data_IF_113750399196
#
_entry.id   IF_113750399196
#
_cell.length_a   1.000
_cell.length_b   1.000
_cell.length_c   1.000
_cell.angle_alpha   90.00
_cell.angle_beta   90.00
_cell.angle_gamma   90.00
#
_symmetry.space_group_name_H-M   'P 1'
#
loop_
_entity.id
_entity.type
_entity.pdbx_description
1 polymer ?
#
# COMPACT_ATOMS: atom_id res chain seq x y z
N UNK A 1 8.68 -29.97 -2.23
CA UNK A 1 7.26 -29.15 -3.47
C UNK A 1 8.02 -27.31 -3.91
N UNK A 2 7.99 -26.94 -3.24
CA UNK A 2 8.64 -25.39 -3.40
C UNK A 2 9.76 -25.37 -4.44
N UNK A 3 10.84 -26.09 -4.02
CA UNK A 3 11.82 -26.67 -5.06
C UNK A 3 11.45 -26.69 -6.63
N UNK A 4 10.68 -27.39 -6.50
CA UNK A 4 10.39 -27.59 -8.47
C UNK A 4 10.05 -25.77 -9.34
N UNK A 5 8.86 -25.52 -8.48
CA UNK A 5 8.78 -23.72 -8.86
C UNK A 5 9.65 -23.01 -9.03
N UNK A 6 10.45 -23.16 -8.15
CA UNK A 6 11.35 -22.04 -8.19
C UNK A 6 12.44 -21.85 -8.62
N UNK A 7 12.82 -23.49 -9.66
CA UNK A 7 13.58 -23.81 -10.29
C UNK A 7 12.80 -23.80 -11.91
N UNK A 8 12.06 -23.85 -12.08
CA UNK A 8 11.19 -23.60 -13.22
C UNK A 8 11.38 -22.00 -13.23
N UNK A 9 10.97 -21.60 -12.52
CA UNK A 9 10.89 -19.84 -12.32
C UNK A 9 12.12 -19.17 -12.76
N UNK A 10 13.54 -19.77 -12.17
CA UNK A 10 15.24 -19.09 -12.10
C UNK A 10 15.50 -19.67 -13.94
N UNK A 11 14.70 -20.52 -14.05
CA UNK A 11 14.84 -20.90 -15.48
C UNK A 11 14.41 -19.35 -17.14
N UNK A 12 13.64 -19.02 -16.04
CA UNK A 12 12.33 -17.85 -17.32
C UNK A 12 13.69 -17.12 -17.36
N UNK A 13 14.62 -16.66 -18.13
CA UNK A 13 15.21 -15.05 -18.26
C UNK A 13 14.43 -14.39 -18.07
N UNK A 14 14.62 -13.26 -17.28
CA UNK A 14 14.20 -11.85 -16.56
C UNK A 14 13.00 -11.96 -15.77
N UNK A 15 12.80 -13.23 -15.20
CA UNK A 15 11.83 -13.59 -13.88
C UNK A 15 11.75 -12.77 -12.73
N UNK A 16 12.79 -11.90 -12.57
CA UNK A 16 13.23 -10.78 -11.45
C UNK A 16 12.60 -9.76 -11.68
N UNK A 17 12.06 -8.96 -13.39
CA UNK A 17 11.18 -8.21 -13.40
C UNK A 17 9.78 -8.48 -12.83
N UNK A 18 9.01 -9.48 -12.58
CA UNK A 18 7.85 -9.44 -12.04
C UNK A 18 7.70 -9.12 -10.59
N UNK A 19 8.53 -9.46 -9.52
CA UNK A 19 9.00 -8.46 -7.97
C UNK A 19 9.20 -7.51 -8.17
N UNK A 20 9.76 -6.67 -8.82
CA UNK A 20 10.51 -5.00 -9.13
C UNK A 20 9.24 -4.45 -9.23
N UNK A 21 8.70 -4.57 -10.48
CA UNK A 21 7.43 -4.26 -10.79
C UNK A 21 6.44 -4.23 -9.77
N UNK A 22 5.90 -5.26 -9.39
CA UNK A 22 5.21 -5.14 -8.46
C UNK A 22 5.50 -4.30 -7.12
N UNK A 23 6.75 -4.69 -6.44
CA UNK A 23 7.17 -3.57 -6.14
C UNK A 23 6.96 -2.19 -5.67
N UNK A 24 7.36 -2.11 -7.04
CA UNK A 24 6.97 -0.57 -7.67
C UNK A 24 5.63 0.30 -7.33
N UNK A 25 4.90 -0.82 -7.67
CA UNK A 25 3.56 0.22 -8.01
C UNK A 25 3.02 -0.73 -6.87
N UNK A 26 3.39 -1.40 -5.42
CA UNK A 26 2.84 -1.08 -4.28
C UNK A 26 2.66 -0.07 -3.70
N UNK A 27 4.28 0.15 -3.47
CA UNK A 27 5.16 1.24 -2.43
C UNK A 27 4.54 2.45 -3.61
N UNK A 28 4.30 2.69 -4.98
CA UNK A 28 3.75 3.88 -5.01
C UNK A 28 2.38 4.07 -5.04
N UNK A 29 1.67 3.09 -4.70
CA UNK A 29 0.35 3.33 -3.99
C UNK A 29 0.49 3.84 -3.05
N UNK A 30 1.21 3.45 -1.96
CA UNK A 30 1.50 3.87 -0.30
C UNK A 30 2.02 5.22 0.06
N UNK A 31 3.22 5.50 -1.39
CA UNK A 31 3.22 6.78 -1.56
C UNK A 31 1.97 8.04 -1.62
N UNK A 32 1.49 7.76 -2.83
CA UNK A 32 0.75 8.48 -3.37
C UNK A 32 -0.65 8.62 -1.64
N UNK A 33 -1.18 7.68 -1.29
CA UNK A 33 -1.89 7.55 0.13
C UNK A 33 -1.61 8.36 1.25
N UNK A 34 -0.10 8.42 1.49
CA UNK A 34 0.50 9.57 1.90
C UNK A 34 0.59 10.78 1.83
N UNK A 35 1.12 11.03 0.70
CA UNK A 35 0.25 12.39 0.02
C UNK A 35 -1.12 13.02 -0.21
N UNK A 36 -1.83 11.89 -0.17
CA UNK A 36 -3.11 12.75 -0.02
C UNK A 36 -3.71 12.91 1.56
N UNK A 37 -3.04 11.94 2.18
CA UNK A 37 -3.38 12.18 3.75
C UNK A 37 -2.73 13.45 4.19
N UNK A 38 -1.27 13.74 3.78
CA UNK A 38 -0.72 15.10 3.98
C UNK A 38 -1.57 16.03 3.51
N UNK A 39 -2.24 16.20 2.26
CA UNK A 39 -2.73 17.24 1.63
C UNK A 39 -4.63 17.02 2.22
N UNK A 40 -5.01 16.32 2.98
CA UNK A 40 -6.25 16.27 3.57
C UNK A 40 -6.59 17.87 4.67
N UNK A 41 -7.86 18.56 4.18
CA UNK A 41 -7.93 19.46 4.71
C UNK A 41 -7.87 19.68 6.37
N UNK A 42 -7.10 20.21 7.07
CA UNK A 42 -6.75 19.57 8.71
C UNK A 42 -8.29 20.76 9.39
N UNK A 43 -9.23 21.27 8.62
CA UNK A 43 -10.64 22.05 9.12
C UNK A 43 -11.43 20.47 9.13
N UNK A 44 -11.59 19.63 8.26
CA UNK A 44 -12.58 18.66 8.01
C UNK A 44 -12.11 17.57 9.26
N UNK A 45 -10.34 17.45 9.93
CA UNK A 45 -10.25 16.74 10.41
C UNK A 45 -10.36 17.63 11.76
N UNK A 46 -10.33 18.66 12.00
CA UNK A 46 -11.25 19.71 13.20
C UNK A 46 -12.22 19.34 13.85
N UNK A 47 -13.12 19.43 12.71
CA UNK A 47 -14.72 19.23 12.69
C UNK A 47 -14.35 18.13 13.13
N UNK A 48 -14.45 16.83 13.17
CA UNK A 48 -14.25 15.60 13.35
C UNK A 48 -13.56 15.35 14.59
N UNK A 49 -12.59 15.95 14.72
CA UNK A 49 -11.95 15.79 16.27
C UNK A 49 -12.61 16.67 17.42
N UNK A 50 -14.26 17.23 16.91
CA UNK A 50 -14.54 17.96 17.71
C UNK A 50 -16.25 17.23 18.12
N UNK A 51 -16.47 16.60 17.06
CA UNK A 51 -17.21 15.52 17.18
C UNK A 51 -17.33 15.11 18.56
N UNK A 52 -18.20 15.05 19.77
CA UNK A 52 -18.28 14.25 20.89
C UNK A 52 -18.24 12.64 20.52
N UNK A 53 -17.53 12.23 21.13
CA UNK A 53 -17.63 10.16 21.12
C UNK A 53 -18.91 9.85 21.38
N UNK A 54 -19.80 9.76 20.88
CA UNK A 54 -21.29 9.06 21.16
C UNK A 54 -20.89 7.73 21.54
N UNK A 55 -20.58 7.82 23.30
CA UNK A 55 -20.96 6.99 23.93
C UNK A 55 -22.37 6.14 24.03
N UNK A 56 -23.00 5.79 23.23
CA UNK A 56 -23.82 4.89 23.06
C UNK A 56 -23.61 3.86 23.23
N UNK A 57 -24.14 3.49 25.05
CA UNK A 57 -24.30 2.40 25.62
C UNK A 57 -24.35 0.79 25.09
#
# INVERSE_FOLDING_TARGET
MLKFFKHTMETIDGIEIFPIISFIIFFSFFVALLFWVYKIDKNYINHIEKLPFEEDN
#
